data_IF_629052702301
#
_entry.id   IF_629052702301
#
_cell.length_a   1.000
_cell.length_b   1.000
_cell.length_c   1.000
_cell.angle_alpha   90.00
_cell.angle_beta   90.00
_cell.angle_gamma   90.00
#
_symmetry.space_group_name_H-M   'P 1'
#
loop_
_entity.id
_entity.type
_entity.pdbx_description
1 polymer ?
#
# COMPACT_ATOMS: atom_id res chain seq x y z
N UNK A 1 62.33 24.02 -46.51
CA UNK A 1 63.65 23.88 -45.39
C UNK A 1 63.63 24.78 -43.87
N UNK A 2 64.06 24.24 -43.32
CA UNK A 2 64.17 24.31 -41.80
C UNK A 2 63.84 26.16 -41.25
N UNK A 3 63.36 26.07 -40.53
CA UNK A 3 63.57 27.16 -39.32
C UNK A 3 63.16 26.79 -37.76
N UNK A 4 63.88 26.50 -37.00
CA UNK A 4 64.03 26.74 -35.64
C UNK A 4 63.90 28.07 -35.37
N UNK A 5 63.30 28.71 -33.82
CA UNK A 5 63.80 29.39 -33.10
C UNK A 5 62.50 29.53 -31.57
N UNK A 6 62.96 29.10 -31.06
CA UNK A 6 62.97 29.19 -29.47
C UNK A 6 62.11 29.83 -28.65
N UNK A 7 61.12 29.62 -27.88
CA UNK A 7 60.22 30.07 -27.32
C UNK A 7 61.00 30.52 -25.74
N UNK A 8 61.00 31.12 -25.21
CA UNK A 8 61.43 32.11 -23.80
C UNK A 8 60.80 31.17 -22.36
N UNK A 9 62.08 30.39 -21.25
CA UNK A 9 62.37 30.08 -20.38
C UNK A 9 61.16 30.77 -19.28
N UNK A 10 60.26 30.13 -18.99
CA UNK A 10 59.48 30.56 -17.60
C UNK A 10 59.97 29.14 -16.41
N UNK A 11 60.42 29.91 -15.34
CA UNK A 11 61.00 29.57 -13.86
C UNK A 11 59.97 28.68 -13.23
N UNK A 12 60.52 27.27 -13.33
CA UNK A 12 59.59 26.59 -12.23
C UNK A 12 60.23 26.49 -11.02
N UNK A 13 59.17 27.21 -10.06
CA UNK A 13 59.47 27.15 -8.43
C UNK A 13 58.81 25.85 -8.28
N UNK A 14 59.97 25.19 -7.95
CA UNK A 14 60.10 23.81 -6.83
C UNK A 14 59.47 24.27 -5.42
N UNK A 15 57.96 24.19 -5.85
CA UNK A 15 57.46 23.98 -3.99
C UNK A 15 57.74 23.06 -3.31
N UNK A 16 58.57 22.82 -2.42
CA UNK A 16 58.79 21.90 -1.40
C UNK A 16 57.70 21.81 -0.72
N UNK A 17 56.77 20.67 -0.72
CA UNK A 17 55.82 20.44 -0.19
C UNK A 17 56.21 19.53 1.17
N UNK A 18 56.53 20.45 2.51
CA UNK A 18 57.06 20.55 3.77
C UNK A 18 55.61 19.44 4.30
N UNK A 19 55.73 17.88 4.29
CA UNK A 19 54.76 16.86 4.83
C UNK A 19 54.94 17.55 6.12
N UNK A 20 53.81 17.91 6.89
CA UNK A 20 53.17 18.62 8.25
C UNK A 20 51.92 17.05 7.84
N UNK A 21 52.20 15.80 8.44
CA UNK A 21 52.47 16.37 10.02
C UNK A 21 50.98 15.51 10.66
N UNK A 22 50.51 13.99 10.03
CA UNK A 22 49.94 13.01 10.93
C UNK A 22 48.84 13.21 11.86
N UNK A 23 48.07 14.75 12.08
CA UNK A 23 47.44 15.07 12.95
C UNK A 23 45.91 15.42 12.28
N UNK A 24 45.58 14.84 11.34
CA UNK A 24 44.23 15.05 10.77
C UNK A 24 43.66 13.60 10.43
N UNK A 25 44.31 12.51 10.96
CA UNK A 25 43.52 10.98 10.63
C UNK A 25 43.15 10.65 12.21
N UNK A 26 43.11 10.75 13.11
CA UNK A 26 42.37 10.99 14.41
C UNK A 26 41.08 11.27 14.25
N UNK A 27 40.29 12.40 13.78
CA UNK A 27 38.80 13.40 13.58
C UNK A 27 37.87 12.20 12.33
N UNK A 28 38.53 11.30 11.81
CA UNK A 28 37.91 10.96 10.82
C UNK A 28 36.83 9.63 11.67
N UNK A 29 37.28 8.91 12.46
CA UNK A 29 36.41 8.16 12.69
C UNK A 29 35.21 8.11 13.82
N UNK A 30 35.26 9.40 14.50
CA UNK A 30 34.49 10.13 15.38
C UNK A 30 33.64 10.72 14.33
N UNK A 31 33.99 11.22 13.28
CA UNK A 31 32.34 11.53 11.83
C UNK A 31 31.66 11.06 11.03
N UNK A 32 32.86 9.81 11.27
CA UNK A 32 32.02 8.73 9.95
C UNK A 32 30.92 7.92 11.35
N UNK A 33 31.55 7.63 12.82
CA UNK A 33 30.49 7.61 13.92
C UNK A 33 29.53 8.05 14.12
N UNK A 34 29.36 9.35 13.97
CA UNK A 34 28.49 10.47 14.36
C UNK A 34 27.26 10.57 13.33
N UNK A 35 27.91 10.05 11.97
CA UNK A 35 26.93 9.97 10.76
C UNK A 35 26.24 8.51 10.36
N UNK A 36 26.47 7.60 11.33
CA UNK A 36 26.51 6.39 11.22
C UNK A 36 24.84 6.32 12.84
N UNK A 37 24.52 7.19 12.99
CA UNK A 37 24.39 7.54 14.32
C UNK A 37 22.35 8.09 13.71
N UNK A 38 22.39 9.03 12.94
CA UNK A 38 20.98 9.40 12.50
C UNK A 38 20.35 8.10 11.32
N UNK A 39 20.89 6.88 10.52
CA UNK A 39 19.83 6.26 10.59
C UNK A 39 18.90 5.30 10.96
N UNK A 40 18.23 5.70 12.31
CA UNK A 40 16.96 5.36 12.83
C UNK A 40 15.56 6.25 11.59
N UNK A 41 15.80 4.78 10.44
CA UNK A 41 14.76 4.76 9.96
C UNK A 41 13.16 4.47 10.73
N UNK A 42 12.67 6.11 10.64
CA UNK A 42 11.16 6.13 11.58
C UNK A 42 10.35 5.52 10.66
N UNK A 43 9.99 4.38 10.84
CA UNK A 43 8.69 3.80 9.94
C UNK A 43 7.60 4.16 10.20
N UNK A 44 7.28 5.79 9.79
CA UNK A 44 5.56 6.31 9.69
C UNK A 44 4.76 5.50 10.22
N UNK A 45 3.53 5.48 11.15
CA UNK A 45 2.55 4.46 11.20
C UNK A 45 1.84 4.84 10.20
N UNK A 46 0.97 3.89 9.22
CA UNK A 46 -0.17 4.32 8.52
C UNK A 46 -1.60 5.05 8.94
N UNK A 47 -1.40 6.17 8.11
CA UNK A 47 -2.69 6.81 8.81
C UNK A 47 -4.28 6.03 8.93
N UNK A 48 -5.36 6.40 9.64
CA UNK A 48 -6.65 5.16 9.91
C UNK A 48 -7.32 5.43 8.10
N UNK A 49 -7.32 6.40 7.78
CA UNK A 49 -7.73 6.35 6.03
C UNK A 49 -6.84 5.38 5.10
N UNK A 50 -5.87 5.63 5.07
CA UNK A 50 -4.95 4.51 4.66
C UNK A 50 -4.90 3.29 5.01
N UNK A 51 -5.32 2.62 6.32
CA UNK A 51 -5.49 1.44 6.43
C UNK A 51 -7.10 0.69 6.13
N UNK A 52 -8.17 2.23 6.67
CA UNK A 52 -9.58 2.10 6.20
C UNK A 52 -9.40 1.57 4.15
N UNK A 53 -8.83 2.44 3.15
CA UNK A 53 -8.48 2.37 1.67
C UNK A 53 -7.85 0.25 2.05
N UNK A 54 -6.86 -0.04 2.25
CA UNK A 54 -6.08 -0.78 2.85
C UNK A 54 -7.36 -2.19 2.94
N UNK A 55 -7.76 -2.09 3.73
CA UNK A 55 -8.62 -2.89 4.17
C UNK A 55 -9.82 -3.04 3.47
N UNK A 56 -10.48 -2.30 2.47
CA UNK A 56 -11.19 -2.45 1.56
C UNK A 56 -10.50 -2.94 0.44
N UNK A 57 -9.55 -2.83 -0.18
CA UNK A 57 -8.54 -3.35 -1.19
C UNK A 57 -8.48 -4.92 -0.79
N UNK A 58 -7.92 -5.38 0.38
CA UNK A 58 -7.73 -6.49 0.64
C UNK A 58 -9.24 -7.43 0.10
N UNK A 59 -9.96 -7.00 0.72
CA UNK A 59 -11.39 -7.44 0.66
C UNK A 59 -11.85 -8.06 -0.04
N UNK A 60 -11.97 -6.77 -1.31
CA UNK A 60 -11.77 -6.42 -2.74
C UNK A 60 -10.80 -7.47 -3.46
N UNK A 61 -10.03 -8.03 -3.14
CA UNK A 61 -8.73 -8.49 -3.54
C UNK A 61 -9.31 -9.95 -3.41
N UNK A 62 -10.25 -10.45 -2.76
CA UNK A 62 -10.89 -12.04 -2.01
C UNK A 62 -10.17 -12.26 -0.72
N UNK A 63 -9.36 -11.57 0.16
CA UNK A 63 -8.80 -11.83 1.54
C UNK A 63 -10.36 -11.81 2.39
N UNK A 64 -10.00 -13.04 3.29
CA UNK A 64 -11.32 -12.93 4.72
C UNK A 64 -10.65 -12.45 5.66
N UNK A 65 -11.56 -11.68 6.09
CA UNK A 65 -11.29 -10.89 7.27
C UNK A 65 -11.72 -12.07 8.68
N UNK A 66 -10.50 -12.13 9.29
CA UNK A 66 -10.65 -13.12 11.33
C UNK A 66 -10.34 -12.12 12.14
N UNK A 67 -11.67 -11.99 13.03
CA UNK A 67 -11.00 -11.13 14.02
C UNK A 67 -10.58 -11.74 15.50
N UNK A 68 -9.89 -10.74 15.95
CA UNK A 68 -8.78 -11.96 16.67
C UNK A 68 -9.71 -11.63 18.63
N UNK A 69 -10.96 -11.94 18.73
CA UNK A 69 -11.89 -11.10 19.79
C UNK A 69 -11.14 -12.12 20.91
N UNK A 70 -10.54 -13.21 21.07
CA UNK A 70 -9.97 -13.92 22.22
C UNK A 70 -8.51 -13.29 22.31
N UNK A 71 -8.28 -13.68 23.64
CA UNK A 71 -6.58 -13.84 24.40
C UNK A 71 -5.98 -14.39 23.46
N UNK A 72 -5.90 -15.79 22.99
CA UNK A 72 -5.07 -16.48 22.25
C UNK A 72 -5.19 -16.07 20.53
N UNK A 73 -6.20 -15.73 19.70
CA UNK A 73 -6.14 -14.48 19.25
C UNK A 73 -5.30 -13.58 18.72
N UNK A 74 -5.99 -12.49 20.12
CA UNK A 74 -4.76 -11.50 19.85
C UNK A 74 -3.67 -11.92 20.25
N UNK A 75 -2.88 -13.15 20.72
CA UNK A 75 -1.71 -13.24 20.91
C UNK A 75 -1.21 -14.01 19.29
N UNK A 76 -1.61 -14.53 18.79
CA UNK A 76 -1.17 -15.14 17.43
C UNK A 76 -1.47 -13.66 16.60
N UNK A 77 -2.22 -12.45 16.52
CA UNK A 77 -2.41 -11.11 16.06
C UNK A 77 -0.70 -10.75 16.50
N UNK A 78 -0.62 -10.45 17.22
CA UNK A 78 0.16 -9.91 18.03
C UNK A 78 1.91 -10.37 17.41
N UNK A 79 2.53 -11.49 17.46
CA UNK A 79 3.26 -12.26 17.17
C UNK A 79 3.34 -11.87 15.22
N UNK A 80 2.66 -11.57 14.48
CA UNK A 80 2.62 -11.17 13.18
C UNK A 80 3.13 -9.43 12.82
N UNK A 81 3.77 -8.96 11.97
CA UNK A 81 4.41 -7.84 11.96
C UNK A 81 3.24 -7.07 11.84
N UNK A 82 2.68 -5.85 12.22
CA UNK A 82 1.70 -5.53 11.58
C UNK A 82 1.50 -4.42 10.61
N UNK A 83 0.63 -4.45 9.55
CA UNK A 83 0.52 -3.85 8.83
C UNK A 83 1.80 -4.35 7.34
N UNK A 84 1.64 -5.97 7.42
CA UNK A 84 3.15 -6.99 6.19
C UNK A 84 2.61 -8.04 6.17
N UNK A 85 2.60 -8.18 4.90
CA UNK A 85 2.23 -9.69 4.27
C UNK A 85 3.17 -10.63 5.54
N UNK A 86 2.98 -11.50 5.71
CA UNK A 86 3.56 -12.85 6.24
C UNK A 86 3.23 -13.79 5.05
N UNK A 87 3.92 -14.58 4.44
CA UNK A 87 3.50 -15.58 3.59
C UNK A 87 3.73 -17.34 3.81
N UNK A 88 2.91 -18.15 4.89
CA UNK A 88 2.97 -19.23 4.80
C UNK A 88 2.68 -20.53 3.69
N UNK A 89 3.22 -21.76 3.35
CA UNK A 89 3.50 -22.45 2.66
C UNK A 89 4.52 -21.86 1.13
N UNK A 90 3.97 -22.85 0.10
CA UNK A 90 4.33 -22.93 -0.83
C UNK A 90 3.54 -23.69 -2.04
N UNK A 91 3.52 -22.48 -3.30
CA UNK A 91 2.67 -22.79 -4.86
C UNK A 91 1.32 -23.00 -4.28
N UNK A 92 0.31 -23.79 -4.66
CA UNK A 92 -1.20 -23.25 -4.55
C UNK A 92 -1.87 -23.51 -2.58
N UNK A 93 -0.90 -24.20 -1.88
CA UNK A 93 -0.78 -24.22 -0.32
C UNK A 93 -0.64 -22.97 0.07
N UNK A 94 0.38 -22.19 -0.82
CA UNK A 94 0.17 -20.79 -0.21
C UNK A 94 -1.05 -19.98 0.58
N UNK A 95 -0.77 -19.06 1.93
CA UNK A 95 -1.53 -18.23 2.49
C UNK A 95 -0.84 -17.46 3.02
N UNK A 96 -1.65 -15.94 2.76
CA UNK A 96 -1.00 -14.54 2.37
C UNK A 96 -1.63 -14.01 3.89
N UNK A 97 -1.31 -13.56 5.22
CA UNK A 97 -1.52 -12.84 6.15
C UNK A 97 -1.66 -11.69 6.14
N UNK A 98 -2.32 -10.40 6.51
CA UNK A 98 -1.91 -9.48 6.67
C UNK A 98 -2.72 -8.91 7.49
N UNK A 99 -1.62 -8.51 9.11
CA UNK A 99 -2.22 -8.24 10.43
C UNK A 99 -2.52 -6.88 10.24
N UNK A 100 -3.61 -6.86 11.66
CA UNK A 100 -4.11 -4.93 11.98
C UNK A 100 -4.32 -5.09 12.90
N UNK A 101 -3.65 -4.86 14.34
CA UNK A 101 -3.88 -5.33 15.52
C UNK A 101 -4.28 -4.04 16.19
N UNK A 102 -4.29 -2.72 15.70
CA UNK A 102 -4.52 -1.67 16.11
C UNK A 102 -5.76 -1.56 15.83
N UNK A 103 -6.56 -0.81 15.05
CA UNK A 103 -8.48 -0.88 13.85
C UNK A 103 -9.15 -1.50 14.45
N UNK A 104 -8.94 -2.64 13.77
CA UNK A 104 -10.15 -3.83 13.85
C UNK A 104 -9.40 -5.15 14.41
N UNK A 105 -8.49 -4.61 15.07
CA UNK A 105 -7.81 -5.92 15.67
C UNK A 105 -8.23 -7.47 15.61
N UNK A 106 -7.68 -7.65 14.00
CA UNK A 106 -8.31 -8.71 13.32
C UNK A 106 -6.90 -8.64 11.99
N UNK A 107 -6.78 -10.07 11.65
CA UNK A 107 -6.33 -10.04 10.21
C UNK A 107 -6.74 -11.08 9.00
N UNK A 108 -6.26 -10.54 7.84
CA UNK A 108 -6.72 -10.58 6.43
C UNK A 108 -6.04 -11.87 5.87
N UNK A 109 -6.88 -12.95 5.56
CA UNK A 109 -6.34 -14.28 4.96
C UNK A 109 -6.63 -14.72 4.03
N UNK A 110 -5.39 -14.94 2.48
CA UNK A 110 -5.87 -14.93 1.78
C UNK A 110 -5.03 -16.13 0.78
N UNK A 111 -5.44 -16.44 -0.68
CA UNK A 111 -4.62 -17.25 -1.07
C UNK A 111 -2.94 -16.20 -2.08
N UNK A 112 -2.76 -17.06 -2.99
CA UNK A 112 -1.81 -16.38 -4.03
C UNK A 112 -2.74 -15.62 -5.30
N UNK A 113 -3.93 -16.07 -5.65
CA UNK A 113 -4.54 -15.41 -6.11
C UNK A 113 -5.35 -13.85 -5.46
N UNK A 114 -5.70 -14.58 -4.12
CA UNK A 114 -5.86 -12.67 -3.43
C UNK A 114 -5.06 -11.83 -3.37
N UNK A 115 -3.49 -12.27 -3.52
CA UNK A 115 -2.60 -11.33 -3.32
C UNK A 115 -2.08 -10.91 -4.39
N UNK A 116 -2.17 -11.45 -6.04
CA UNK A 116 -1.66 -11.14 -7.32
C UNK A 116 -3.20 -9.82 -7.13
N UNK A 117 -4.29 -10.34 -7.04
CA UNK A 117 -4.86 -9.11 -7.61
C UNK A 117 -5.36 -7.64 -6.35
N UNK A 118 -4.73 -8.13 -5.41
CA UNK A 118 -4.55 -6.93 -4.44
C UNK A 118 -3.24 -6.25 -4.68
N UNK A 119 -2.31 -6.54 -5.30
CA UNK A 119 -1.40 -5.83 -6.17
C UNK A 119 -1.44 -5.17 -6.92
N UNK A 120 -2.72 -5.89 -8.07
CA UNK A 120 -3.37 -5.33 -9.11
C UNK A 120 -4.42 -3.84 -8.81
N UNK A 121 -5.15 -4.04 -7.96
CA UNK A 121 -5.62 -2.81 -7.61
C UNK A 121 -4.86 -1.80 -6.88
N UNK A 122 -3.64 -2.20 -6.06
CA UNK A 122 -2.78 -1.11 -5.71
C UNK A 122 -2.59 -0.48 -7.36
N UNK A 123 -2.14 -0.80 -7.87
CA UNK A 123 -1.25 -0.19 -9.78
C UNK A 123 -2.63 0.42 -10.29
N UNK A 124 -3.73 -0.24 -10.24
CA UNK A 124 -5.07 0.29 -11.08
C UNK A 124 -6.15 0.22 -9.88
N UNK A 125 -6.30 1.61 -9.45
CA UNK A 125 -7.29 1.88 -7.90
C UNK A 125 -8.56 1.72 -8.84
N UNK A 126 -9.54 1.12 -7.84
CA UNK A 126 -11.17 1.12 -8.43
C UNK A 126 -11.49 2.35 -8.78
N UNK A 127 -12.47 2.49 -9.58
CA UNK A 127 -13.27 4.02 -10.23
C UNK A 127 -13.87 4.15 -9.28
N UNK A 128 -13.57 5.23 -8.30
CA UNK A 128 -14.93 5.93 -7.72
C UNK A 128 -16.61 5.29 -8.30
N UNK A 129 -16.82 5.24 -7.37
CA UNK A 129 -18.14 4.64 -7.96
C UNK A 129 -19.63 5.94 -7.55
N UNK A 130 -19.29 6.97 -7.62
CA UNK A 130 -19.63 8.75 -7.26
C UNK A 130 -20.39 8.75 -8.37
N UNK A 131 -20.63 7.85 -9.64
CA UNK A 131 -20.92 8.42 -10.92
C UNK A 131 -22.50 7.82 -10.37
N UNK A 132 -23.00 8.64 -9.81
CA UNK A 132 -24.77 8.39 -9.59
C UNK A 132 -25.25 9.21 -11.01
N UNK A 133 -26.00 8.81 -11.72
CA UNK A 133 -26.64 9.54 -12.55
C UNK A 133 -27.69 10.55 -12.52
N UNK A 134 -27.45 12.11 -13.23
CA UNK A 134 -28.31 12.86 -12.35
C UNK A 134 -29.50 12.98 -11.85
N UNK A 135 -30.08 12.50 -12.22
CA UNK A 135 -31.60 12.07 -11.91
C UNK A 135 -31.77 11.14 -10.78
N UNK A 136 -31.13 10.73 -10.41
CA UNK A 136 -31.23 9.55 -9.12
C UNK A 136 -31.81 10.54 -7.80
N UNK A 137 -32.13 11.40 -7.70
CA UNK A 137 -33.06 11.77 -6.89
C UNK A 137 -34.55 11.88 -7.59
N UNK A 138 -34.77 12.05 -8.50
CA UNK A 138 -36.34 11.88 -9.40
C UNK A 138 -36.30 10.07 -9.35
N UNK A 139 -35.26 9.64 -9.77
CA UNK A 139 -35.47 7.94 -9.47
C UNK A 139 -36.20 7.34 -7.99
N UNK A 140 -35.16 8.07 -7.19
CA UNK A 140 -35.27 7.38 -6.48
C UNK A 140 -36.85 8.24 -5.59
N UNK A 141 -37.45 9.48 -5.83
CA UNK A 141 -38.62 9.54 -5.87
C UNK A 141 -39.91 8.81 -6.26
N UNK A 142 -39.21 8.21 -7.56
CA UNK A 142 -40.03 7.71 -8.42
C UNK A 142 -40.54 6.64 -7.33
N UNK A 143 -39.07 6.00 -7.45
CA UNK A 143 -39.44 4.36 -6.49
C UNK A 143 -39.98 5.13 -5.17
N UNK A 144 -39.63 5.65 -4.14
CA UNK A 144 -40.17 5.48 -2.50
C UNK A 144 -41.72 6.69 -2.66
N UNK A 145 -42.14 7.27 -3.87
CA UNK A 145 -43.38 7.99 -3.80
C UNK A 145 -45.02 7.01 -3.70
N UNK A 146 -44.28 5.42 -3.91
CA UNK A 146 -45.71 4.69 -3.65
C UNK A 146 -46.52 4.77 -5.24
N UNK A 147 -46.10 5.50 -6.01
CA UNK A 147 -46.51 5.50 -7.17
C UNK A 147 -46.59 4.15 -7.54
N UNK A 148 -47.80 3.34 -8.17
CA UNK A 148 -47.51 2.09 -8.88
C UNK A 148 -47.11 2.67 -10.35
N UNK A 149 -45.75 2.42 -10.32
CA UNK A 149 -44.79 2.08 -11.79
C UNK A 149 -46.14 1.50 -12.85
N UNK A 150 -46.20 2.66 -13.69
CA UNK A 150 -46.96 2.53 -14.58
C UNK A 150 -46.29 1.20 -15.78
N UNK A 151 -47.55 0.31 -14.99
CA UNK A 151 -47.18 -1.40 -15.54
C UNK A 151 -47.01 -1.67 -16.63
N UNK A 152 -45.67 -1.65 -16.45
CA UNK A 152 -44.35 -2.36 -17.88
C UNK A 152 -44.09 -3.86 -17.54
N UNK A 153 -45.04 -4.26 -18.21
CA UNK A 153 -44.64 -5.91 -18.25
C UNK A 153 -45.18 -6.46 -16.85
N UNK A 154 -46.37 -7.26 -16.98
CA UNK A 154 -46.46 -8.52 -16.24
C UNK A 154 -45.40 -9.50 -15.85
N UNK A 155 -44.19 -9.32 -14.66
CA UNK A 155 -43.79 -10.23 -14.76
C UNK A 155 -42.21 -9.36 -14.00
N UNK A 156 -42.41 -8.39 -14.06
CA UNK A 156 -41.40 -7.57 -13.26
C UNK A 156 -41.82 -7.35 -11.37
N UNK A 157 -40.57 -7.72 -10.51
CA UNK A 157 -40.47 -7.74 -9.23
C UNK A 157 -40.71 -6.38 -8.38
N UNK A 158 -41.92 -6.69 -8.15
CA UNK A 158 -42.69 -5.41 -7.34
C UNK A 158 -41.98 -4.96 -6.25
N UNK A 159 -40.76 -5.76 -5.36
CA UNK A 159 -40.95 -5.76 -3.96
C UNK A 159 -39.01 -6.12 -4.04
N UNK A 160 -38.22 -5.43 -3.30
CA UNK A 160 -36.89 -5.86 -3.40
C UNK A 160 -36.71 -7.18 -3.19
N UNK A 161 -37.45 -7.78 -2.01
CA UNK A 161 -37.19 -9.97 -2.22
C UNK A 161 -37.80 -10.66 -3.42
N UNK A 162 -38.52 -9.76 -4.18
CA UNK A 162 -38.80 -10.53 -4.99
C UNK A 162 -37.75 -10.05 -6.21
N UNK A 163 -37.19 -9.03 -6.47
CA UNK A 163 -35.61 -8.74 -7.41
C UNK A 163 -34.99 -9.60 -6.67
N UNK A 164 -34.72 -9.85 -5.75
CA UNK A 164 -33.26 -10.17 -5.04
C UNK A 164 -33.55 -11.75 -5.14
N UNK A 165 -35.05 -12.47 -5.38
CA UNK A 165 -35.09 -13.64 -5.82
C UNK A 165 -35.14 -14.10 -7.16
N UNK A 166 -35.24 -13.08 -8.28
CA UNK A 166 -34.78 -13.52 -9.60
C UNK A 166 -33.50 -13.39 -10.22
N UNK A 167 -32.98 -12.75 -9.31
CA UNK A 167 -30.78 -13.03 -8.98
C UNK A 167 -30.56 -14.44 -7.85
N UNK A 168 -31.52 -14.83 -7.74
CA UNK A 168 -30.71 -16.01 -7.49
C UNK A 168 -31.85 -17.06 -7.18
N UNK A 169 -32.27 -17.76 -8.55
CA UNK A 169 -33.48 -19.04 -8.51
C UNK A 169 -32.89 -20.18 -7.67
N UNK A 170 -33.30 -20.50 -7.07
CA UNK A 170 -32.63 -21.79 -6.27
C UNK A 170 -33.45 -22.87 -7.26
#
# INVERSE_FOLDING_TARGET
MRASIIWPVAASHRHLSRVHGLTALRLFPAVVLLLCAFGLAAGEAPSQLSLEKNSFYLSSAGFRIQVANDPAGQKALRALPAHRFVINGAGEAARYFYAEPQHCVCIFVGTQQAYDNYLKLLSQPLKPTDDVAPDYKTQTGVLLSGQPLRQSTRGDPTTLSDYLSTLYPH
#
